data_IF_873696890141
#
_entry.id   IF_873696890141
#
_cell.length_a   1.000
_cell.length_b   1.000
_cell.length_c   1.000
_cell.angle_alpha   90.00
_cell.angle_beta   90.00
_cell.angle_gamma   90.00
#
_symmetry.space_group_name_H-M   'P 1'
#
loop_
_entity.id
_entity.type
_entity.pdbx_description
1 polymer ?
#
# COMPACT_ATOMS: atom_id res chain seq x y z
N UNK A 1 -39.39 26.74 18.59
CA UNK A 1 -39.04 27.84 19.48
C UNK A 1 -37.17 28.10 18.99
N UNK A 2 -37.68 29.74 18.53
CA UNK A 2 -36.07 30.59 18.54
C UNK A 2 -34.92 30.70 17.53
N UNK A 3 -35.26 31.23 16.39
CA UNK A 3 -34.37 31.25 15.70
C UNK A 3 -33.87 33.01 16.18
N UNK A 4 -32.22 32.87 16.84
CA UNK A 4 -31.80 34.49 16.92
C UNK A 4 -30.24 34.67 15.94
N UNK A 5 -30.53 35.16 15.22
CA UNK A 5 -29.67 36.03 14.13
C UNK A 5 -29.21 36.95 15.56
N UNK A 6 -27.58 37.24 15.19
CA UNK A 6 -26.57 38.81 15.76
C UNK A 6 -25.58 38.68 14.21
N UNK A 7 -25.93 40.19 14.04
CA UNK A 7 -24.54 40.71 13.19
C UNK A 7 -23.31 40.73 13.44
N UNK A 8 -22.62 40.99 12.57
CA UNK A 8 -21.78 42.36 12.28
C UNK A 8 -20.35 41.74 12.64
N UNK A 9 -19.12 42.59 12.06
CA UNK A 9 -18.43 43.32 11.07
C UNK A 9 -16.76 43.30 11.25
N UNK A 10 -16.70 43.76 10.06
CA UNK A 10 -15.51 43.93 10.02
C UNK A 10 -13.70 44.22 11.05
N UNK A 11 -12.53 43.59 10.39
CA UNK A 11 -11.45 44.28 10.54
C UNK A 11 -10.29 43.38 10.02
N UNK A 12 -9.91 44.20 8.65
CA UNK A 12 -8.75 43.86 8.17
C UNK A 12 -7.89 44.44 9.48
N UNK A 13 -6.87 43.24 9.53
CA UNK A 13 -5.01 44.13 10.27
C UNK A 13 -4.12 42.69 9.47
N UNK A 14 -3.68 43.22 8.56
CA UNK A 14 -2.10 43.08 8.20
C UNK A 14 -1.58 42.46 9.16
N UNK A 15 -0.67 41.49 9.92
CA UNK A 15 0.12 41.32 10.48
C UNK A 15 1.24 40.47 10.09
N UNK A 16 2.09 40.79 9.34
CA UNK A 16 3.41 39.99 8.89
C UNK A 16 3.75 39.34 10.56
N UNK A 17 3.24 38.24 10.44
CA UNK A 17 4.00 37.19 11.71
C UNK A 17 5.14 35.98 11.12
N UNK A 18 6.05 36.60 11.13
CA UNK A 18 6.72 35.60 10.89
C UNK A 18 7.66 34.87 12.07
N UNK A 19 6.07 33.94 12.59
CA UNK A 19 6.59 33.08 13.16
C UNK A 19 7.30 31.49 13.21
N UNK A 20 8.69 32.33 13.56
CA UNK A 20 9.52 31.11 14.31
C UNK A 20 8.88 30.47 15.14
N UNK A 21 7.84 29.53 14.80
CA UNK A 21 7.27 28.76 15.76
C UNK A 21 8.71 27.70 16.29
N UNK A 22 9.40 27.65 16.97
CA UNK A 22 9.99 26.27 17.12
C UNK A 22 8.95 25.20 18.11
N UNK A 23 8.12 25.20 17.22
CA UNK A 23 7.79 24.17 17.44
C UNK A 23 8.65 22.82 17.55
N UNK A 24 8.82 22.20 18.99
CA UNK A 24 9.84 20.88 19.27
C UNK A 24 8.76 19.94 18.46
N UNK A 25 8.51 20.05 17.28
CA UNK A 25 7.80 18.78 16.67
C UNK A 25 9.23 17.50 16.21
N UNK A 26 9.33 16.24 16.69
CA UNK A 26 10.22 15.95 16.40
C UNK A 26 10.59 15.52 15.01
N UNK A 27 11.66 16.04 14.11
CA UNK A 27 11.93 15.38 12.61
C UNK A 27 11.74 14.68 12.38
N UNK A 28 11.13 13.97 11.44
CA UNK A 28 10.96 13.53 10.58
C UNK A 28 12.37 12.18 10.27
N UNK A 29 11.61 10.86 9.92
CA UNK A 29 12.81 10.06 10.43
C UNK A 29 14.42 9.88 9.14
N UNK A 30 13.70 10.95 7.81
CA UNK A 30 14.32 10.76 7.09
C UNK A 30 15.28 12.06 7.30
N UNK A 31 15.13 13.05 8.03
CA UNK A 31 15.52 14.08 8.18
C UNK A 31 16.08 13.99 9.07
N UNK A 32 16.02 13.23 10.62
CA UNK A 32 17.04 13.10 11.44
C UNK A 32 18.47 12.10 10.92
N UNK A 33 18.03 11.17 10.17
CA UNK A 33 19.05 10.40 9.16
C UNK A 33 20.19 11.46 9.04
N UNK A 34 19.43 12.69 8.03
CA UNK A 34 20.37 13.77 7.46
C UNK A 34 20.86 14.51 8.09
N UNK A 35 20.97 14.19 9.59
CA UNK A 35 21.03 15.62 10.46
C UNK A 35 20.77 16.93 10.34
N UNK A 36 19.34 17.39 9.35
CA UNK A 36 18.66 18.64 8.98
C UNK A 36 17.39 18.40 9.92
N UNK A 37 17.15 19.85 10.22
CA UNK A 37 16.45 20.46 10.31
C UNK A 37 14.67 20.15 9.43
N UNK A 38 13.48 19.89 9.89
CA UNK A 38 12.63 19.16 9.72
C UNK A 38 11.76 20.29 9.23
N UNK A 39 11.41 20.76 7.92
CA UNK A 39 10.67 21.90 7.44
C UNK A 39 9.19 21.14 7.22
N UNK A 40 7.95 22.16 7.90
CA UNK A 40 6.95 21.59 7.67
C UNK A 40 6.72 20.99 6.16
N UNK A 41 7.42 21.82 5.28
CA UNK A 41 6.65 21.03 3.83
C UNK A 41 7.63 20.15 3.46
N UNK A 42 7.67 19.31 4.30
CA UNK A 42 8.87 17.90 4.40
C UNK A 42 7.75 16.65 3.42
N UNK A 43 8.27 16.86 2.22
CA UNK A 43 7.68 15.88 1.49
C UNK A 43 7.37 14.57 1.78
N UNK A 44 8.39 13.88 2.78
CA UNK A 44 8.52 12.93 3.24
C UNK A 44 8.31 12.57 4.60
N UNK A 45 7.77 13.48 5.63
CA UNK A 45 7.84 13.54 6.74
C UNK A 45 5.79 12.85 7.15
N UNK A 46 5.37 12.56 5.70
CA UNK A 46 3.60 12.50 6.21
C UNK A 46 4.05 10.52 5.95
N UNK A 47 5.00 10.06 5.28
CA UNK A 47 5.37 8.83 4.95
C UNK A 47 6.40 8.31 6.36
N UNK A 48 7.08 9.04 6.66
CA UNK A 48 8.49 8.29 7.81
C UNK A 48 8.42 9.40 8.76
N UNK A 49 7.46 9.68 9.61
CA UNK A 49 7.23 9.91 10.90
C UNK A 49 8.39 9.54 11.82
N UNK A 50 8.90 10.16 12.49
CA UNK A 50 9.69 10.06 13.65
C UNK A 50 9.88 8.28 14.63
N UNK A 51 8.59 7.58 14.29
CA UNK A 51 8.46 6.82 15.16
C UNK A 51 8.43 5.82 13.92
N UNK A 52 9.03 5.75 12.25
CA UNK A 52 9.42 5.03 10.96
C UNK A 52 10.73 5.02 10.58
N UNK A 53 11.45 5.39 11.84
CA UNK A 53 13.02 4.55 11.50
C UNK A 53 13.50 3.77 10.48
N UNK A 54 12.61 2.87 11.51
CA UNK A 54 13.35 1.07 10.73
C UNK A 54 12.77 1.20 9.21
N UNK A 55 11.14 1.76 8.66
CA UNK A 55 11.05 1.47 7.49
C UNK A 55 11.75 2.40 6.30
N UNK A 56 12.05 3.76 7.12
CA UNK A 56 12.62 4.16 6.43
C UNK A 56 14.25 3.85 6.19
N UNK A 57 15.04 3.32 6.86
CA UNK A 57 16.28 2.65 6.68
C UNK A 57 16.27 1.36 5.68
N UNK A 58 15.10 0.70 5.57
CA UNK A 58 14.46 -0.31 4.56
C UNK A 58 14.59 0.39 3.59
N UNK A 59 13.50 1.20 3.63
CA UNK A 59 13.81 1.79 1.64
C UNK A 59 14.87 2.70 0.96
N UNK A 60 15.67 3.02 2.51
CA UNK A 60 16.90 3.69 1.86
C UNK A 60 18.13 2.50 1.67
N UNK A 61 17.99 1.56 2.27
CA UNK A 61 18.85 0.89 1.60
C UNK A 61 18.06 -0.48 0.96
N UNK A 62 17.06 -0.61 0.07
CA UNK A 62 16.44 -1.60 -1.28
C UNK A 62 16.63 -0.15 -2.25
N UNK A 63 15.73 0.94 -1.80
CA UNK A 63 16.02 2.09 -3.04
C UNK A 63 16.76 2.71 -3.20
N UNK A 64 17.71 3.48 -2.16
CA UNK A 64 17.82 4.80 -1.66
C UNK A 64 16.92 5.94 -2.01
N UNK A 65 17.57 7.17 -1.42
CA UNK A 65 16.60 8.35 -1.27
C UNK A 65 16.14 8.78 -3.06
N UNK A 66 17.46 8.77 -3.51
CA UNK A 66 17.44 9.37 -5.01
C UNK A 66 16.26 8.38 -5.85
N UNK A 67 16.24 7.22 -5.89
CA UNK A 67 15.68 6.70 -6.66
C UNK A 67 14.01 6.73 -6.49
N UNK A 68 13.91 6.93 -4.56
CA UNK A 68 12.68 6.86 -4.29
C UNK A 68 12.05 8.58 -4.49
N UNK A 69 12.98 9.31 -4.70
CA UNK A 69 12.07 10.66 -5.11
C UNK A 69 12.04 10.95 -6.54
N UNK A 70 12.41 10.05 -7.13
CA UNK A 70 12.58 10.18 -8.95
C UNK A 70 11.15 9.19 -8.96
N UNK A 71 10.59 8.04 -8.21
CA UNK A 71 9.18 7.25 -8.36
C UNK A 71 8.39 8.25 -7.89
N UNK A 72 8.26 8.83 -6.87
CA UNK A 72 7.00 9.83 -6.17
C UNK A 72 7.04 11.19 -6.82
N UNK A 73 8.33 11.38 -8.07
CA UNK A 73 8.00 12.47 -8.87
C UNK A 73 7.30 12.20 -10.35
N UNK A 74 7.49 10.70 -10.24
CA UNK A 74 7.21 10.42 -11.85
C UNK A 74 5.45 10.38 -11.62
N UNK A 75 5.33 9.50 -10.46
CA UNK A 75 4.05 9.93 -10.24
C UNK A 75 2.56 11.30 -10.31
N UNK A 76 1.97 11.58 -10.73
CA UNK A 76 1.25 12.82 -10.89
C UNK A 76 0.36 12.96 -9.98
N UNK A 77 -0.92 11.49 -9.72
CA UNK A 77 -2.07 11.57 -8.66
C UNK A 77 -1.41 11.23 -6.93
N UNK A 78 -1.53 12.53 -6.36
CA UNK A 78 -1.66 12.59 -4.81
C UNK A 78 -1.99 11.08 -4.25
N UNK A 79 -2.54 10.55 -4.73
CA UNK A 79 -3.73 9.28 -4.15
C UNK A 79 -2.75 8.05 -4.81
N UNK A 80 -2.26 8.29 -5.78
CA UNK A 80 -1.10 7.30 -6.53
C UNK A 80 0.08 7.03 -5.97
N UNK A 81 0.57 8.43 -5.27
CA UNK A 81 1.36 8.72 -4.57
C UNK A 81 1.59 7.92 -3.23
N UNK A 82 0.67 8.25 -2.66
CA UNK A 82 0.47 7.38 -1.34
C UNK A 82 0.90 6.00 -1.42
N UNK A 83 0.10 5.42 -2.37
CA UNK A 83 0.01 4.16 -2.52
C UNK A 83 0.96 3.35 -3.11
N UNK A 84 1.70 4.12 -3.86
CA UNK A 84 3.28 3.81 -4.61
C UNK A 84 4.55 3.83 -3.46
N UNK A 85 4.37 5.23 -2.14
CA UNK A 85 5.23 4.80 -0.53
C UNK A 85 4.60 3.87 -0.17
N UNK A 86 3.31 3.53 0.12
CA UNK A 86 3.29 2.33 0.85
C UNK A 86 3.79 1.02 0.52
N UNK A 87 3.52 0.96 -0.92
CA UNK A 87 3.72 -0.45 -1.79
C UNK A 87 5.58 -0.59 -1.77
N UNK A 88 6.40 0.76 -1.59
CA UNK A 88 7.82 0.46 -1.42
C UNK A 88 8.03 0.25 -0.27
N UNK A 89 7.34 1.01 0.75
CA UNK A 89 7.85 0.32 2.25
C UNK A 89 7.49 -0.82 2.51
N UNK A 90 6.64 -1.38 1.83
CA UNK A 90 6.09 -2.93 2.31
C UNK A 90 7.05 -3.67 1.51
N UNK A 91 7.18 -3.48 0.62
CA UNK A 91 8.14 -4.08 -0.55
C UNK A 91 9.71 -3.96 0.50
N UNK A 92 10.26 -3.02 0.72
CA UNK A 92 11.43 -2.95 0.96
C UNK A 92 11.76 -3.48 2.54
N UNK A 93 10.42 -3.75 3.58
CA UNK A 93 10.23 -4.63 4.70
C UNK A 93 10.02 -6.24 4.39
N UNK A 94 9.72 -6.48 2.97
CA UNK A 94 9.69 -8.03 2.99
C UNK A 94 11.44 -8.34 2.41
N UNK A 95 11.63 -7.50 1.86
CA UNK A 95 13.16 -7.72 1.24
C UNK A 95 14.32 -7.56 2.51
N UNK A 96 14.08 -6.92 4.06
CA UNK A 96 14.50 -7.19 4.97
C UNK A 96 14.38 -8.49 5.45
N UNK A 97 13.23 -9.27 5.84
CA UNK A 97 12.85 -10.48 6.16
C UNK A 97 13.17 -11.26 5.57
N UNK A 98 13.45 -11.09 4.10
CA UNK A 98 13.69 -11.78 3.34
C UNK A 98 14.68 -11.33 1.80
N UNK A 99 16.11 -11.69 2.14
CA UNK A 99 16.93 -10.90 1.57
C UNK A 99 17.38 -11.10 0.30
N UNK A 100 17.04 -12.56 -0.29
CA UNK A 100 17.13 -13.79 -1.09
C UNK A 100 15.69 -12.80 -2.41
N UNK A 101 14.63 -13.94 -1.71
CA UNK A 101 13.64 -13.77 -2.65
C UNK A 101 12.63 -12.15 -2.43
N UNK A 102 12.77 -11.72 -1.25
CA UNK A 102 11.55 -10.29 -0.83
C UNK A 102 10.27 -10.65 -0.97
N UNK A 103 9.35 -10.24 -1.54
CA UNK A 103 8.02 -9.72 -2.32
C UNK A 103 8.04 -11.17 -2.93
N UNK A 104 8.95 -11.44 -3.75
CA UNK A 104 8.76 -12.90 -4.60
C UNK A 104 8.24 -13.95 -4.57
N UNK A 105 8.99 -14.08 -3.19
CA UNK A 105 8.61 -15.73 -2.24
C UNK A 105 7.09 -15.91 -2.19
N UNK A 106 6.39 -14.32 -1.80
CA UNK A 106 4.83 -14.11 -1.93
C UNK A 106 4.23 -14.45 -2.95
N UNK A 107 4.81 -14.04 -3.81
CA UNK A 107 3.99 -13.54 -5.12
C UNK A 107 4.32 -15.47 -5.57
N UNK A 108 5.13 -15.86 -5.88
CA UNK A 108 5.54 -17.51 -6.19
C UNK A 108 4.63 -18.29 -5.43
N UNK A 109 4.20 -17.98 -4.18
CA UNK A 109 3.39 -18.86 -3.16
C UNK A 109 1.79 -18.59 -4.07
N UNK A 110 1.94 -18.08 -4.20
CA UNK A 110 0.61 -17.29 -4.36
C UNK A 110 0.17 -18.10 -5.90
N UNK A 111 0.92 -17.78 -6.92
CA UNK A 111 0.83 -18.54 -7.91
C UNK A 111 1.07 -19.99 -8.07
N UNK A 112 1.50 -20.50 -7.09
CA UNK A 112 1.52 -21.92 -7.07
C UNK A 112 0.43 -22.39 -6.34
N UNK A 113 -0.36 -21.40 -5.78
CA UNK A 113 -1.70 -22.23 -5.00
C UNK A 113 -2.62 -21.85 -6.01
N UNK A 114 -2.51 -20.71 -7.08
CA UNK A 114 -3.53 -20.84 -7.96
C UNK A 114 -3.87 -22.22 -8.89
N UNK A 115 -2.28 -22.01 -9.19
CA UNK A 115 -2.25 -23.88 -10.31
C UNK A 115 -2.62 -24.61 -9.63
N UNK A 116 -2.77 -24.93 -8.67
CA UNK A 116 -2.99 -26.27 -7.65
C UNK A 116 -4.59 -25.96 -7.25
N UNK A 117 -5.30 -24.94 -7.50
CA UNK A 117 -6.91 -25.01 -7.12
C UNK A 117 -6.96 -25.23 -8.83
N UNK A 118 -6.42 -24.47 -9.47
CA UNK A 118 -6.94 -24.61 -11.36
C UNK A 118 -6.87 -26.40 -11.69
N UNK A 119 -5.73 -27.01 -10.95
CA UNK A 119 -5.94 -28.70 -11.38
C UNK A 119 -6.84 -29.04 -10.71
N UNK A 120 -7.04 -28.48 -9.31
CA UNK A 120 -7.95 -29.22 -8.25
C UNK A 120 -9.51 -29.35 -8.83
N UNK A 121 -9.58 -27.94 -9.23
CA UNK A 121 -11.07 -27.89 -10.01
C UNK A 121 -11.77 -28.42 -11.41
N UNK A 122 -10.36 -28.82 -12.36
CA UNK A 122 -10.52 -29.48 -13.42
C UNK A 122 -10.84 -30.67 -13.26
N UNK A 123 -9.73 -31.56 -11.69
CA UNK A 123 -10.50 -33.24 -11.63
C UNK A 123 -11.49 -33.22 -11.16
N UNK A 124 -12.03 -32.48 -9.92
CA UNK A 124 -14.00 -32.67 -9.69
C UNK A 124 -14.55 -32.04 -11.32
N UNK A 125 -14.18 -31.30 -12.10
CA UNK A 125 -14.92 -31.18 -12.77
C UNK A 125 -15.18 -32.57 -14.09
N UNK A 126 -13.85 -32.85 -14.00
CA UNK A 126 -13.61 -34.00 -14.72
C UNK A 126 -14.85 -35.20 -14.23
N UNK A 127 -14.39 -35.42 -12.96
CA UNK A 127 -15.39 -36.28 -11.97
C UNK A 127 -16.81 -36.44 -12.59
N UNK A 128 -17.26 -35.05 -12.55
CA UNK A 128 -18.77 -34.64 -12.49
C UNK A 128 -19.15 -35.23 -13.95
N UNK A 129 -18.51 -34.65 -15.11
CA UNK A 129 -18.69 -35.14 -16.30
C UNK A 129 -18.77 -36.77 -16.36
N UNK A 130 -17.88 -37.12 -15.64
CA UNK A 130 -18.16 -39.22 -15.83
C UNK A 130 -18.88 -39.55 -15.02
N UNK A 131 -19.66 -39.10 -13.71
CA UNK A 131 -20.38 -39.29 -13.36
C UNK A 131 -22.06 -38.93 -14.27
N UNK A 132 -21.83 -38.05 -15.29
CA UNK A 132 -23.17 -37.40 -15.50
C UNK A 132 -23.31 -38.37 -16.83
N UNK A 133 -22.42 -38.79 -17.41
CA UNK A 133 -22.24 -39.63 -18.06
C UNK A 133 -22.72 -41.62 -18.05
N UNK A 134 -22.49 -41.81 -17.31
CA UNK A 134 -22.78 -43.00 -16.86
C UNK A 134 -24.26 -42.76 -15.87
N UNK A 135 -24.25 -41.09 -15.57
CA UNK A 135 -26.12 -41.53 -14.96
C UNK A 135 -26.91 -41.77 -16.54
N UNK A 136 -26.39 -40.78 -17.59
CA UNK A 136 -27.41 -40.71 -18.66
C UNK A 136 -27.72 -42.51 -19.26
N UNK A 137 -25.95 -43.13 -19.46
CA UNK A 137 -26.27 -43.99 -20.04
C UNK A 137 -27.42 -45.20 -19.36
N UNK A 138 -27.27 -45.28 -17.52
CA UNK A 138 -28.05 -45.77 -17.10
C UNK A 138 -29.81 -46.09 -17.22
N UNK A 139 -30.21 -44.43 -17.20
CA UNK A 139 -31.34 -44.53 -17.76
C UNK A 139 -31.79 -44.93 -19.31
N UNK A 140 -30.72 -44.61 -20.22
CA UNK A 140 -31.25 -44.99 -21.49
C UNK A 140 -31.36 -46.64 -21.03
N UNK A 141 -30.50 -47.43 -20.67
CA UNK A 141 -31.08 -48.77 -20.56
C UNK A 141 -31.79 -49.05 -20.12
N UNK A 142 -32.47 -48.53 -19.11
CA UNK A 142 -34.30 -48.51 -18.31
C UNK A 142 -35.17 -48.57 -19.11
N UNK A 143 -34.57 -47.33 -20.33
CA UNK A 143 -35.82 -46.79 -21.26
C UNK A 143 -35.86 -48.09 -22.34
N UNK A 144 -35.37 -48.97 -22.34
CA UNK A 144 -35.25 -50.04 -23.20
C UNK A 144 -36.03 -51.29 -22.90
N UNK A 145 -35.89 -51.50 -22.19
CA UNK A 145 -36.53 -52.68 -21.49
C UNK A 145 -37.95 -52.30 -20.94
#
# INVERSE_FOLDING_TARGET
>A
MNTSKTHSNHASTTTNTDNTSTSNSPACAVCKFRRRKCSKDCKLAPYFPANKERDFLNVHKLFGVNNLMRVLESVKATKEKEIAMKTMIIEARLREEDPVEGCCRMINAIRRQIVYYEIELNLVLRQLELCRNHHTLVQNEKRMV
#
